data_IF_589411689571
#
_entry.id   IF_589411689571
#
_cell.length_a   1.000
_cell.length_b   1.000
_cell.length_c   1.000
_cell.angle_alpha   90.00
_cell.angle_beta   90.00
_cell.angle_gamma   90.00
#
_symmetry.space_group_name_H-M   'P 1'
#
loop_
_entity.id
_entity.type
_entity.pdbx_description
1 polymer ?
#
# COMPACT_ATOMS: atom_id res chain seq x y z
N UNK A 1 -32.33 -43.63 5.00
CA UNK A 1 -32.92 -41.93 5.45
C UNK A 1 -31.35 -41.73 5.86
N UNK A 2 -30.82 -40.94 4.62
CA UNK A 2 -29.87 -40.45 4.80
C UNK A 2 -28.94 -38.94 5.27
N UNK A 3 -28.47 -38.92 6.45
CA UNK A 3 -28.44 -37.54 7.16
C UNK A 3 -27.12 -36.83 6.62
N UNK A 4 -28.01 -35.61 5.55
CA UNK A 4 -26.71 -34.65 4.84
C UNK A 4 -26.49 -33.22 6.22
N UNK A 5 -25.57 -33.37 6.65
CA UNK A 5 -24.85 -32.56 6.97
C UNK A 5 -24.95 -30.96 6.47
N UNK A 6 -25.11 -30.04 6.17
CA UNK A 6 -24.49 -28.61 5.49
C UNK A 6 -22.85 -28.32 5.29
N UNK A 7 -22.67 -28.31 4.46
CA UNK A 7 -20.91 -27.98 4.70
C UNK A 7 -21.27 -25.89 5.36
N UNK A 8 -20.61 -25.66 6.21
CA UNK A 8 -20.53 -24.37 6.47
C UNK A 8 -19.57 -23.83 6.01
N UNK A 9 -19.91 -23.19 4.64
CA UNK A 9 -19.04 -21.96 3.88
C UNK A 9 -18.37 -21.37 4.77
N UNK A 10 -17.37 -20.91 5.42
CA UNK A 10 -17.04 -19.78 5.83
C UNK A 10 -16.86 -19.28 4.71
N UNK A 11 -17.61 -18.03 4.72
CA UNK A 11 -17.59 -16.79 3.45
C UNK A 11 -16.28 -16.26 4.39
N UNK A 12 -14.68 -15.88 3.58
CA UNK A 12 -13.85 -15.51 3.04
C UNK A 12 -14.33 -13.88 3.67
N UNK A 13 -14.67 -13.39 4.37
CA UNK A 13 -15.69 -11.84 4.57
C UNK A 13 -14.36 -10.92 3.23
N UNK A 14 -15.07 -11.15 2.36
CA UNK A 14 -14.43 -10.30 1.24
C UNK A 14 -14.88 -8.54 1.61
N UNK A 15 -13.98 -7.62 2.50
CA UNK A 15 -14.02 -6.58 2.25
C UNK A 15 -14.58 -5.81 0.86
N UNK A 16 -15.67 -5.25 0.84
CA UNK A 16 -16.41 -4.97 -0.39
C UNK A 16 -15.98 -3.38 -0.67
N UNK A 17 -14.97 -2.97 -0.01
CA UNK A 17 -14.31 -1.68 -0.53
C UNK A 17 -12.80 -1.47 -0.40
N UNK A 18 -12.11 -2.19 -0.89
CA UNK A 18 -10.99 -2.17 -0.59
C UNK A 18 -10.42 -2.36 -2.40
N UNK A 19 -9.70 -1.03 -2.77
CA UNK A 19 -8.98 -1.17 -3.93
C UNK A 19 -8.56 -2.49 -4.49
N UNK A 20 -8.04 -2.83 -5.62
CA UNK A 20 -7.29 -4.25 -6.01
C UNK A 20 -6.27 -3.90 -6.07
N UNK A 21 -5.22 -4.67 -5.67
CA UNK A 21 -3.70 -4.36 -6.53
C UNK A 21 -3.54 -4.18 -7.92
N UNK A 22 -4.56 -4.70 -8.41
CA UNK A 22 -4.43 -4.75 -10.16
C UNK A 22 -4.82 -3.12 -10.40
N UNK A 23 -5.72 -2.47 -9.43
CA UNK A 23 -6.48 -0.76 -9.77
C UNK A 23 -5.07 -0.23 -9.54
N UNK A 24 -4.58 -0.43 -8.21
CA UNK A 24 -3.30 0.73 -8.01
C UNK A 24 -2.22 0.81 -9.10
N UNK A 25 -2.07 -0.62 -9.34
CA UNK A 25 -1.27 -0.64 -10.25
C UNK A 25 -1.37 0.31 -11.82
N UNK A 26 -2.10 0.04 -12.23
CA UNK A 26 -3.24 0.65 -13.31
C UNK A 26 -3.21 1.87 -13.24
N UNK A 27 -3.54 2.71 -12.27
CA UNK A 27 -3.49 3.67 -11.75
C UNK A 27 -1.88 4.59 -11.87
N UNK A 28 -1.26 4.16 -11.39
CA UNK A 28 0.17 4.37 -10.98
C UNK A 28 0.95 4.61 -12.97
N UNK A 29 0.80 3.62 -12.78
CA UNK A 29 1.18 3.37 -14.24
C UNK A 29 0.22 4.57 -15.65
N UNK A 30 -0.42 4.63 -15.56
CA UNK A 30 -1.20 5.54 -16.19
C UNK A 30 -1.09 6.99 -16.15
N UNK A 31 -0.35 7.28 -14.61
CA UNK A 31 -0.43 8.87 -14.11
C UNK A 31 1.31 9.14 -13.92
N UNK A 32 2.26 8.15 -13.57
CA UNK A 32 3.48 8.67 -13.66
C UNK A 32 4.07 7.84 -14.47
N UNK A 33 5.70 8.03 -14.30
CA UNK A 33 6.46 7.04 -15.76
C UNK A 33 7.06 6.67 -14.38
N UNK A 34 6.98 6.15 -13.62
CA UNK A 34 7.76 4.70 -12.40
C UNK A 34 7.01 3.51 -13.26
N UNK A 35 8.87 2.87 -13.33
CA UNK A 35 8.16 1.62 -13.60
C UNK A 35 7.88 0.47 -12.49
N UNK A 36 6.59 0.14 -13.21
CA UNK A 36 5.49 -0.97 -12.61
C UNK A 36 5.35 -1.90 -13.28
N UNK A 37 5.23 -3.14 -12.78
CA UNK A 37 4.73 -4.15 -13.91
C UNK A 37 3.12 -3.68 -14.37
N UNK A 38 2.73 -4.27 -15.81
CA UNK A 38 1.57 -3.94 -16.36
C UNK A 38 1.38 -4.87 -16.00
N UNK A 39 -0.42 -4.82 -15.69
CA UNK A 39 -1.19 -6.20 -15.58
C UNK A 39 -1.66 -6.59 -17.01
N UNK A 40 -2.01 -7.43 -17.02
CA UNK A 40 -2.90 -8.01 -18.30
C UNK A 40 -4.20 -8.73 -17.66
N UNK A 41 -4.29 -9.02 -17.08
CA UNK A 41 -5.45 -9.75 -16.37
C UNK A 41 -5.58 -9.99 -14.81
N UNK A 42 -6.83 -9.74 -14.45
CA UNK A 42 -7.16 -9.91 -13.06
C UNK A 42 -8.08 -10.62 -12.77
N UNK A 43 -8.33 -11.87 -11.94
CA UNK A 43 -9.39 -12.51 -11.65
C UNK A 43 -10.22 -12.44 -10.07
N UNK A 44 -11.51 -12.29 -9.82
CA UNK A 44 -12.01 -12.02 -8.38
C UNK A 44 -12.72 -13.27 -8.71
N UNK A 45 -12.62 -14.22 -9.13
CA UNK A 45 -12.86 -15.88 -8.77
C UNK A 45 -12.46 -16.17 -7.00
N UNK A 46 -13.24 -17.55 -6.60
CA UNK A 46 -12.77 -17.87 -5.94
C UNK A 46 -11.19 -17.80 -5.06
N UNK A 47 -10.36 -17.74 -6.05
CA UNK A 47 -9.08 -17.59 -6.01
C UNK A 47 -8.46 -16.27 -6.57
N UNK A 48 -8.30 -15.04 -5.96
CA UNK A 48 -8.24 -13.91 -6.73
C UNK A 48 -6.95 -14.42 -7.36
N UNK A 49 -6.52 -13.59 -8.23
CA UNK A 49 -5.25 -13.72 -9.31
C UNK A 49 -5.07 -12.82 -10.11
N UNK A 50 -3.90 -12.43 -10.33
CA UNK A 50 -3.09 -11.37 -11.41
C UNK A 50 -1.95 -11.60 -11.92
N UNK A 51 -2.50 -11.62 -13.30
CA UNK A 51 -1.19 -12.12 -14.29
C UNK A 51 -1.11 -10.78 -14.63
N UNK A 52 0.68 -10.66 -14.72
CA UNK A 52 1.31 -9.44 -15.17
C UNK A 52 2.74 -9.66 -16.12
N UNK A 53 3.17 -8.50 -16.17
CA UNK A 53 4.30 -8.14 -16.86
C UNK A 53 5.63 -9.12 -15.94
N UNK A 54 6.69 -9.65 -16.43
CA UNK A 54 7.45 -10.03 -15.83
C UNK A 54 8.98 -9.25 -15.97
N UNK A 55 9.28 -8.52 -15.12
CA UNK A 55 10.49 -7.99 -14.67
C UNK A 55 12.13 -8.78 -14.48
N UNK A 56 13.04 -9.13 -15.24
CA UNK A 56 13.91 -10.00 -14.60
C UNK A 56 14.81 -8.63 -13.82
N UNK A 57 15.58 -9.13 -12.97
CA UNK A 57 16.17 -8.49 -11.78
C UNK A 57 15.55 -9.66 -10.14
N UNK A 58 16.24 -8.90 -9.31
CA UNK A 58 16.26 -9.54 -7.96
C UNK A 58 15.77 -8.05 -7.00
N UNK A 59 15.05 -8.39 -6.08
CA UNK A 59 14.60 -7.52 -4.67
C UNK A 59 15.81 -6.81 -4.25
N UNK A 60 15.49 -5.40 -4.24
CA UNK A 60 17.04 -4.65 -3.34
C UNK A 60 17.71 -4.94 -2.72
N UNK A 61 16.78 -5.84 -0.91
CA UNK A 61 17.02 -6.49 -0.51
C UNK A 61 18.07 -7.30 -0.29
N UNK A 62 18.10 -7.95 -1.66
CA UNK A 62 19.00 -9.46 -1.60
C UNK A 62 19.82 -8.95 -2.22
N UNK A 63 20.15 -7.72 -3.13
CA UNK A 63 21.51 -7.44 -4.06
C UNK A 63 22.01 -6.17 -3.07
N UNK A 64 21.65 -5.61 -1.86
CA UNK A 64 21.87 -4.28 -1.47
C UNK A 64 23.59 -4.76 -1.00
N UNK A 65 23.76 -5.52 -0.53
CA UNK A 65 25.19 -6.26 0.18
C UNK A 65 26.20 -6.42 -0.85
N UNK A 66 25.91 -6.34 -2.33
CA UNK A 66 26.60 -6.90 -3.69
C UNK A 66 26.87 -5.50 -4.49
N UNK A 67 26.02 -4.40 -3.81
CA UNK A 67 25.98 -3.64 -4.95
C UNK A 67 27.16 -2.24 -4.53
N UNK A 68 27.76 -1.72 -5.58
CA UNK A 68 28.96 -0.70 -5.25
C UNK A 68 28.53 0.52 -4.83
N UNK A 69 28.78 1.52 -4.20
CA UNK A 69 28.66 2.47 -3.22
C UNK A 69 27.77 3.82 -4.46
N UNK A 70 28.54 3.83 -5.86
CA UNK A 70 28.13 4.75 -6.83
C UNK A 70 26.31 4.16 -7.10
N UNK A 71 26.23 2.82 -7.34
CA UNK A 71 25.52 1.85 -7.29
C UNK A 71 24.30 2.17 -6.34
N UNK A 72 24.64 2.27 -4.95
CA UNK A 72 23.08 2.47 -4.22
C UNK A 72 22.85 4.24 -4.40
N UNK A 73 24.53 5.28 -4.39
CA UNK A 73 23.64 6.75 -4.73
C UNK A 73 22.49 6.49 -6.22
N UNK A 74 23.04 5.83 -6.92
CA UNK A 74 22.32 6.01 -8.05
C UNK A 74 20.92 5.76 -7.58
N UNK A 75 20.64 4.35 -7.24
CA UNK A 75 19.46 3.59 -6.58
C UNK A 75 18.49 4.91 -6.08
N UNK A 76 19.43 5.47 -4.94
CA UNK A 76 18.94 6.65 -3.86
C UNK A 76 18.09 7.88 -4.95
N UNK A 77 19.03 7.70 -6.01
CA UNK A 77 17.94 8.93 -6.70
C UNK A 77 17.05 8.66 -7.74
N UNK A 78 16.95 7.20 -8.26
CA UNK A 78 15.72 7.38 -8.43
C UNK A 78 14.77 6.37 -7.96
N UNK A 79 14.74 6.10 -6.53
CA UNK A 79 13.57 6.19 -5.46
C UNK A 79 13.38 7.29 -4.94
N UNK A 80 14.11 8.10 -5.04
CA UNK A 80 13.98 9.81 -4.50
C UNK A 80 12.80 10.37 -5.17
N UNK A 81 13.19 9.77 -6.76
CA UNK A 81 12.30 10.49 -8.21
C UNK A 81 10.72 9.51 -8.02
N UNK A 82 10.82 8.28 -8.09
CA UNK A 82 9.74 7.45 -7.66
C UNK A 82 8.75 8.45 -6.84
N UNK A 83 9.33 8.42 -5.65
CA UNK A 83 8.34 8.59 -4.20
C UNK A 83 8.23 10.15 -4.38
N UNK A 84 8.70 11.14 -5.49
CA UNK A 84 8.31 12.66 -6.14
C UNK A 84 7.11 12.31 -6.81
N UNK A 85 7.25 11.11 -7.67
CA UNK A 85 6.23 11.25 -9.12
C UNK A 85 4.68 10.91 -7.43
N UNK A 86 5.21 9.18 -7.34
CA UNK A 86 3.75 9.32 -6.22
C UNK A 86 2.86 10.66 -5.61
N UNK A 87 4.18 10.84 -4.85
CA UNK A 87 3.58 12.37 -4.11
C UNK A 87 3.17 13.53 -4.83
N UNK A 88 3.60 13.87 -6.13
CA UNK A 88 2.79 14.72 -6.79
C UNK A 88 1.69 14.14 -7.34
N UNK A 89 0.80 13.07 -7.56
CA UNK A 89 0.11 12.82 -7.21
C UNK A 89 -1.25 13.39 -6.06
N UNK A 90 -2.08 14.09 -6.21
CA UNK A 90 -2.92 14.85 -5.16
C UNK A 90 -4.42 14.63 -4.48
N UNK A 91 -4.45 14.06 -3.57
CA UNK A 91 -5.82 13.44 -2.89
C UNK A 91 -6.93 14.96 -2.40
N UNK A 92 -8.01 14.50 -2.08
CA UNK A 92 -8.95 14.94 -1.73
C UNK A 92 -9.72 14.43 -0.39
N UNK A 93 -9.13 12.82 0.08
CA UNK A 93 -10.03 11.89 0.92
C UNK A 93 -8.05 10.73 1.61
N UNK A 94 -8.78 10.70 2.34
CA UNK A 94 -7.82 9.38 3.01
C UNK A 94 -8.41 8.48 3.05
N UNK A 95 -7.72 7.12 2.27
CA UNK A 95 -7.94 5.89 1.78
C UNK A 95 -7.82 5.34 0.68
N UNK A 96 -7.64 4.10 0.28
CA UNK A 96 -7.82 3.06 -0.82
C UNK A 96 -8.19 4.35 -2.32
N UNK A 97 -8.04 3.91 -3.61
CA UNK A 97 -7.93 4.00 -4.53
C UNK A 97 -9.82 4.34 -4.50
N UNK A 98 -10.29 4.97 -5.62
CA UNK A 98 -11.76 4.88 -5.49
C UNK A 98 -12.62 4.91 -4.53
N UNK A 99 -11.80 5.97 -3.43
CA UNK A 99 -12.79 6.23 -2.21
C UNK A 99 -12.69 4.81 -1.08
N UNK A 100 -12.10 3.79 -1.73
CA UNK A 100 -12.09 2.66 -0.83
C UNK A 100 -11.51 2.93 0.53
N UNK A 101 -11.46 2.30 1.41
CA UNK A 101 -11.29 2.48 3.05
C UNK A 101 -9.73 2.43 2.97
N UNK A 102 -9.54 3.22 4.39
CA UNK A 102 -7.76 2.71 4.47
C UNK A 102 -7.59 1.45 5.43
N UNK A 103 -6.14 1.66 5.13
CA UNK A 103 -6.51 0.25 5.89
C UNK A 103 -5.37 1.00 6.94
N UNK A 104 -4.78 0.46 8.37
CA UNK A 104 -3.40 0.57 9.17
C UNK A 104 -2.74 -0.54 8.91
N UNK A 105 -1.74 -0.82 8.00
CA UNK A 105 -0.77 -1.80 7.68
C UNK A 105 0.04 -2.50 8.66
N UNK A 106 0.42 -1.26 10.22
CA UNK A 106 0.38 -1.97 11.49
C UNK A 106 -0.39 -3.31 11.84
N UNK A 107 -1.90 -2.90 11.66
CA UNK A 107 -2.31 -3.72 12.19
C UNK A 107 -3.72 -4.35 11.23
N UNK A 108 -3.53 -5.19 10.13
CA UNK A 108 -4.31 -5.50 9.73
C UNK A 108 -5.80 -5.58 9.52
N UNK A 109 -6.24 -5.81 10.82
CA UNK A 109 -7.57 -6.12 10.91
C UNK A 109 -8.12 -4.46 10.84
N UNK A 110 -7.70 -3.45 10.67
CA UNK A 110 -8.09 -2.45 10.79
C UNK A 110 -8.59 -1.23 10.16
N UNK A 111 -9.38 -1.27 9.62
CA UNK A 111 -9.73 -0.94 8.20
C UNK A 111 -11.13 -0.02 8.47
N UNK A 112 -10.92 1.33 8.23
CA UNK A 112 -11.95 2.12 8.23
C UNK A 112 -11.98 3.65 7.04
N UNK A 113 -13.23 4.40 6.82
CA UNK A 113 -12.83 5.63 5.99
C UNK A 113 -14.06 4.97 4.45
N UNK A 114 -13.44 5.58 3.54
CA UNK A 114 -12.45 7.01 3.51
C UNK A 114 -12.52 8.39 4.61
N UNK A 115 -11.93 8.50 4.45
CA UNK A 115 -11.64 9.88 5.43
C UNK A 115 -11.94 11.29 4.87
N UNK A 116 -12.64 12.03 4.78
CA UNK A 116 -12.51 13.37 4.06
C UNK A 116 -11.68 14.28 4.48
N UNK A 117 -11.20 13.68 6.28
CA UNK A 117 -10.38 15.05 7.06
C UNK A 117 -9.15 13.99 7.65
N UNK A 118 -8.14 14.55 7.31
CA UNK A 118 -6.79 13.99 8.63
C UNK A 118 -7.15 13.86 9.35
N UNK A 119 -7.88 15.36 10.08
CA UNK A 119 -8.69 14.73 12.13
C UNK A 119 -9.54 13.69 12.27
N UNK A 120 -10.47 13.40 11.34
CA UNK A 120 -11.31 11.58 11.07
C UNK A 120 -10.09 10.39 10.95
N UNK A 121 -9.71 10.81 10.16
CA UNK A 121 -8.17 9.56 10.60
C UNK A 121 -7.25 9.17 11.08
N UNK A 122 -6.83 10.07 11.77
CA UNK A 122 -6.31 10.82 13.26
C UNK A 122 -7.26 10.02 14.26
N UNK A 123 -8.56 10.58 14.73
CA UNK A 123 -9.50 9.55 15.10
C UNK A 123 -9.61 8.66 15.61
N UNK A 124 -9.82 7.56 14.13
CA UNK A 124 -9.43 6.50 13.54
C UNK A 124 -8.42 5.80 14.17
N UNK A 125 -7.20 6.09 14.05
CA UNK A 125 -5.94 5.54 14.36
C UNK A 125 -5.91 5.58 16.01
N UNK A 126 -6.82 6.43 16.67
CA UNK A 126 -6.61 6.45 17.70
C UNK A 126 -7.73 5.47 18.46
N UNK A 127 -8.62 5.43 18.29
CA UNK A 127 -10.10 4.72 18.48
C UNK A 127 -9.78 3.30 18.99
N UNK A 128 -8.88 2.07 18.14
CA UNK A 128 -9.14 0.97 17.95
C UNK A 128 -7.35 0.51 18.51
N UNK A 129 -6.24 1.13 18.38
CA UNK A 129 -4.64 0.93 18.14
C UNK A 129 -4.34 1.21 19.93
N UNK A 130 -4.89 1.69 20.60
CA UNK A 130 -4.74 2.89 21.56
C UNK A 130 -5.92 2.52 23.15
N UNK A 131 -6.26 1.16 23.14
CA UNK A 131 -7.81 1.06 24.62
C UNK A 131 -6.96 0.69 25.27
N UNK A 132 -5.51 -0.43 24.80
CA UNK A 132 -5.06 -1.02 25.48
C UNK A 132 -3.42 -0.40 26.07
N UNK A 133 -3.42 0.95 25.60
CA UNK A 133 -2.11 1.47 25.91
C UNK A 133 -2.33 2.44 26.90
N UNK A 134 -1.14 3.05 28.00
CA UNK A 134 -1.46 3.73 29.21
C UNK A 134 -2.00 5.58 28.80
N UNK A 135 -2.58 5.97 29.43
CA UNK A 135 -3.14 7.45 29.30
C UNK A 135 -1.98 8.42 28.52
N UNK A 136 -1.07 8.19 29.36
CA UNK A 136 0.48 9.22 28.79
C UNK A 136 0.60 8.68 27.39
N UNK A 137 0.97 7.59 27.12
CA UNK A 137 1.38 7.12 25.79
C UNK A 137 0.21 7.77 24.58
N UNK A 138 -1.33 7.62 24.57
CA UNK A 138 -2.07 7.74 24.12
C UNK A 138 -1.86 9.78 23.97
N UNK A 139 -2.01 10.17 25.21
CA UNK A 139 -1.60 11.55 25.16
C UNK A 139 -0.83 12.61 24.71
N UNK A 140 0.35 11.71 24.05
CA UNK A 140 1.83 11.72 23.46
C UNK A 140 1.08 11.95 21.75
N UNK A 141 0.95 10.47 21.89
CA UNK A 141 0.11 10.04 20.34
C UNK A 141 -0.71 10.74 20.05
N UNK A 142 -1.62 11.41 20.97
CA UNK A 142 -2.70 12.23 19.73
C UNK A 142 -1.98 14.03 19.48
N UNK A 143 -0.90 14.34 20.24
CA UNK A 143 -0.36 15.62 20.45
C UNK A 143 0.47 15.66 19.39
N UNK A 144 0.70 14.24 18.71
CA UNK A 144 1.87 14.04 17.99
C UNK A 144 1.18 14.25 16.45
N UNK A 145 0.06 13.98 16.45
CA UNK A 145 -0.87 13.91 14.96
C UNK A 145 -1.01 15.20 14.81
N UNK A 146 -0.66 15.84 13.98
CA UNK A 146 -0.87 16.50 13.13
C UNK A 146 -2.54 16.28 11.96
N UNK A 147 -2.75 17.69 11.40
CA UNK A 147 -4.26 17.63 10.76
C UNK A 147 -3.43 18.68 9.50
N UNK A 148 -3.04 19.28 8.93
CA UNK A 148 -2.05 20.28 7.83
C UNK A 148 -1.32 19.23 7.24
N UNK A 149 -0.99 18.21 6.76
CA UNK A 149 -0.61 17.78 6.04
C UNK A 149 -1.26 17.63 4.46
N UNK A 150 -0.66 17.80 3.67
CA UNK A 150 -1.20 17.50 2.11
C UNK A 150 -1.63 16.11 1.83
N UNK A 151 -2.70 15.47 1.31
CA UNK A 151 -3.67 14.64 1.30
C UNK A 151 -2.51 14.05 -0.50
N UNK A 152 -1.78 13.14 -0.59
CA UNK A 152 -1.10 12.52 -1.65
C UNK A 152 -0.72 10.72 -1.62
N UNK A 153 -1.02 10.72 -2.85
CA UNK A 153 -0.57 9.08 -3.27
C UNK A 153 0.83 8.87 -2.87
N UNK A 154 0.67 7.34 -1.82
CA UNK A 154 1.46 6.60 -1.23
C UNK A 154 1.11 5.27 -1.66
N UNK A 155 2.58 4.69 -1.59
CA UNK A 155 2.71 2.95 -1.80
C UNK A 155 1.79 1.92 -1.16
N UNK A 156 2.21 3.00 0.61
CA UNK A 156 1.60 1.85 1.88
C UNK A 156 2.86 1.00 2.38
N UNK A 157 3.52 0.27 1.22
CA UNK A 157 4.58 -0.50 1.70
C UNK A 157 5.31 -0.39 0.88
N UNK A 158 6.51 0.66 0.84
CA UNK A 158 7.81 1.35 0.45
C UNK A 158 8.90 0.38 1.20
N UNK A 159 9.21 -0.94 0.77
CA UNK A 159 10.54 -1.39 1.29
C UNK A 159 10.94 -1.94 0.19
N UNK A 160 12.75 -2.56 0.53
CA UNK A 160 13.77 -3.28 -0.43
C UNK A 160 13.00 -4.66 -1.18
N UNK A 161 12.46 -5.04 -0.08
CA UNK A 161 11.60 -6.16 -0.83
C UNK A 161 11.01 -5.79 -2.26
N UNK A 162 10.06 -4.83 -1.77
CA UNK A 162 9.17 -4.45 -3.52
C UNK A 162 9.41 -3.62 -4.42
N UNK A 163 11.16 -3.53 -4.12
CA UNK A 163 12.06 -3.05 -5.53
C UNK A 163 12.84 -3.96 -6.15
N UNK A 164 12.49 -4.22 -7.54
CA UNK A 164 13.44 -4.74 -8.28
C UNK A 164 14.64 -4.48 -8.75
N UNK A 165 15.76 -4.80 -9.07
CA UNK A 165 17.14 -4.19 -9.70
C UNK A 165 17.70 -5.42 -10.56
N UNK A 166 17.62 -4.15 -11.56
CA UNK A 166 18.84 -4.98 -12.52
C UNK A 166 20.07 -4.42 -12.74
N UNK A 167 21.13 -4.99 -12.81
CA UNK A 167 22.52 -4.72 -13.08
C UNK A 167 22.28 -2.97 -12.71
N UNK A 168 21.94 -3.20 -11.23
CA UNK A 168 22.50 -2.25 -10.44
C UNK A 168 21.51 -0.82 -10.81
N UNK A 169 20.45 -0.78 -11.40
CA UNK A 169 19.52 -0.06 -11.56
C UNK A 169 18.28 -0.37 -11.23
N UNK A 170 16.98 0.46 -10.95
CA UNK A 170 15.87 -0.04 -10.46
C UNK A 170 15.08 -0.57 -11.81
N UNK A 171 14.53 -1.44 -11.49
CA UNK A 171 13.81 -2.10 -12.94
C UNK A 171 12.26 -2.02 -12.60
N UNK A 172 11.66 -2.09 -11.49
CA UNK A 172 10.72 -2.17 -11.17
C UNK A 172 10.10 -1.68 -9.71
N UNK A 173 8.94 -1.20 -9.40
CA UNK A 173 8.55 -1.40 -8.20
C UNK A 173 7.30 -2.41 -8.26
N UNK A 174 6.92 -2.64 -7.22
CA UNK A 174 5.78 -4.16 -7.05
C UNK A 174 5.02 -3.96 -5.79
N UNK A 175 3.91 -4.69 -5.81
CA UNK A 175 3.51 -5.01 -4.69
C UNK A 175 2.42 -3.53 -3.90
N UNK A 176 1.45 -3.32 -4.50
CA UNK A 176 0.93 -1.88 -4.51
C UNK A 176 -0.59 -1.98 -3.93
N UNK A 177 -0.52 -3.22 -3.26
CA UNK A 177 -1.63 -3.82 -2.68
C UNK A 177 -2.42 -3.05 -1.73
N UNK A 178 -1.54 -2.08 -0.80
CA UNK A 178 -1.32 -1.02 0.35
C UNK A 178 -1.89 0.64 -0.27
N UNK A 179 -1.64 0.73 -1.75
CA UNK A 179 -1.55 2.25 -1.99
C UNK A 179 -2.85 3.17 -1.87
N UNK A 180 -2.84 4.30 -1.67
CA UNK A 180 -3.91 4.81 -1.48
C UNK A 180 -3.30 6.32 -1.34
N UNK A 181 -4.29 7.15 -0.51
CA UNK A 181 -4.21 8.44 -0.47
C UNK A 181 -3.81 8.80 1.18
N UNK A 182 -2.62 9.32 1.69
CA UNK A 182 -2.18 9.38 2.93
C UNK A 182 -1.62 10.63 3.27
N UNK A 183 -1.75 11.25 4.73
CA UNK A 183 -1.06 12.63 5.40
C UNK A 183 0.61 11.97 4.72
#
# INVERSE_FOLDING_TARGET
MDVTTPEDSEDVNVLPYASSEADNMRFIAANTNIPILRVYEDTSASIKSITMEYIPGESLDKVWGTLLEEQKLALAAELKQVLSELRGLKGRYIGALNRGQAMDVRKFDLVDGPFDTEAAFNDFLLSDTFKAIPTVMHDMASRSLRTDHEIVFTHGDFAPRNIIVKDGKLAAIIDSEFSGWYP
#
